data_IF_947332894364
#
_entry.id   IF_947332894364
#
_cell.length_a   1.000
_cell.length_b   1.000
_cell.length_c   1.000
_cell.angle_alpha   90.00
_cell.angle_beta   90.00
_cell.angle_gamma   90.00
#
_symmetry.space_group_name_H-M   'P 1'
#
loop_
_entity.id
_entity.type
_entity.pdbx_description
1 polymer ?
#
# COMPACT_ATOMS: atom_id res chain seq x y z
N UNK A 1 24.56 -43.25 -22.04
CA UNK A 1 23.95 -43.73 -20.72
C UNK A 1 24.52 -43.79 -19.44
N UNK A 2 25.43 -43.07 -19.01
CA UNK A 2 26.57 -43.31 -17.64
C UNK A 2 27.06 -41.67 -18.01
N UNK A 3 26.26 -40.81 -17.16
CA UNK A 3 26.76 -39.07 -16.88
C UNK A 3 26.45 -38.27 -15.75
N UNK A 4 24.45 -38.49 -15.74
CA UNK A 4 24.07 -37.68 -14.62
C UNK A 4 23.62 -37.91 -13.66
N UNK A 5 24.51 -39.62 -12.82
CA UNK A 5 24.11 -39.80 -11.83
C UNK A 5 24.77 -39.14 -10.75
N UNK A 6 26.46 -38.45 -11.02
CA UNK A 6 27.33 -38.60 -9.87
C UNK A 6 26.74 -37.01 -9.45
N UNK A 7 25.92 -36.79 -9.93
CA UNK A 7 25.46 -35.25 -8.78
C UNK A 7 24.29 -35.29 -8.22
N UNK A 8 23.37 -35.35 -7.58
CA UNK A 8 22.59 -35.81 -6.46
C UNK A 8 23.88 -36.24 -5.05
N UNK A 9 23.93 -35.02 -4.07
CA UNK A 9 24.50 -35.29 -3.02
C UNK A 9 24.32 -35.32 -1.62
N UNK A 10 22.96 -35.34 -1.53
CA UNK A 10 22.01 -35.17 -0.33
C UNK A 10 21.43 -36.21 -0.12
N UNK A 11 21.80 -37.19 1.11
CA UNK A 11 21.95 -38.37 1.20
C UNK A 11 20.52 -39.03 1.88
N UNK A 12 19.51 -38.42 1.97
CA UNK A 12 18.17 -39.16 2.54
C UNK A 12 16.78 -38.45 2.11
N UNK A 13 16.60 -37.77 1.04
CA UNK A 13 15.31 -37.35 0.64
C UNK A 13 14.97 -37.58 -0.87
N UNK A 14 15.94 -37.98 -1.48
CA UNK A 14 16.02 -37.11 -3.44
C UNK A 14 15.80 -38.42 -3.80
N UNK A 15 15.18 -39.36 -3.83
CA UNK A 15 14.91 -40.82 -4.38
C UNK A 15 13.62 -40.37 -5.54
N UNK A 16 12.89 -39.41 -6.06
CA UNK A 16 11.91 -39.27 -6.57
C UNK A 16 12.81 -38.49 -7.96
N UNK A 17 13.56 -37.35 -7.50
CA UNK A 17 14.56 -36.71 -8.76
C UNK A 17 15.70 -37.67 -9.04
N UNK A 18 16.36 -38.12 -7.75
CA UNK A 18 17.08 -39.70 -8.27
C UNK A 18 16.70 -39.86 -9.69
N UNK A 19 15.45 -41.14 -9.61
CA UNK A 19 14.72 -41.56 -10.88
C UNK A 19 14.65 -40.52 -11.98
N UNK A 20 14.20 -39.74 -11.47
CA UNK A 20 13.93 -38.47 -13.14
C UNK A 20 15.03 -37.86 -13.34
N UNK A 21 16.12 -37.80 -12.86
CA UNK A 21 17.40 -37.73 -13.82
C UNK A 21 17.98 -38.48 -14.53
N UNK A 22 17.98 -40.48 -13.90
CA UNK A 22 18.35 -41.65 -14.48
C UNK A 22 17.39 -41.75 -15.82
N UNK A 23 15.98 -41.58 -15.55
CA UNK A 23 14.94 -42.01 -16.50
C UNK A 23 15.21 -41.32 -17.86
N UNK A 24 14.53 -41.22 -18.87
CA UNK A 24 13.77 -40.21 -20.17
C UNK A 24 13.25 -39.21 -19.55
N UNK A 25 13.75 -37.96 -19.93
CA UNK A 25 13.73 -36.31 -19.46
C UNK A 25 12.51 -36.31 -20.87
N UNK A 26 12.36 -37.35 -22.14
CA UNK A 26 11.09 -36.77 -22.80
C UNK A 26 9.60 -36.95 -22.51
N UNK A 27 9.54 -37.83 -21.32
CA UNK A 27 8.10 -37.56 -20.93
C UNK A 27 7.89 -36.37 -19.64
N UNK A 28 6.33 -36.16 -19.99
CA UNK A 28 5.87 -35.44 -19.34
C UNK A 28 5.41 -35.17 -17.52
N UNK A 29 6.62 -34.55 -17.62
CA UNK A 29 6.69 -34.44 -16.19
C UNK A 29 5.71 -34.45 -15.33
N UNK A 30 4.48 -33.70 -15.62
CA UNK A 30 2.89 -34.03 -15.19
C UNK A 30 1.89 -35.22 -15.04
N UNK A 31 2.65 -36.33 -15.62
CA UNK A 31 2.28 -37.44 -15.77
C UNK A 31 1.88 -38.28 -14.84
N UNK A 32 2.28 -38.53 -14.00
CA UNK A 32 1.79 -38.76 -12.20
C UNK A 32 0.83 -37.28 -11.50
N UNK A 33 0.57 -36.23 -11.87
CA UNK A 33 -0.04 -35.46 -11.51
C UNK A 33 0.92 -34.52 -10.52
N UNK A 34 -0.21 -33.86 -9.63
CA UNK A 34 0.30 -32.49 -9.11
C UNK A 34 0.84 -32.84 -7.89
N UNK A 35 0.49 -33.87 -7.18
CA UNK A 35 1.32 -34.36 -5.92
C UNK A 35 2.88 -34.60 -6.19
N UNK A 36 3.13 -35.48 -7.25
CA UNK A 36 4.20 -35.78 -7.57
C UNK A 36 5.06 -34.59 -7.70
N UNK A 37 4.69 -34.02 -9.05
CA UNK A 37 5.30 -32.74 -9.13
C UNK A 37 5.43 -31.56 -7.84
N UNK A 38 5.09 -31.71 -6.89
CA UNK A 38 5.12 -30.92 -5.75
C UNK A 38 6.24 -31.76 -5.11
N UNK A 39 6.21 -32.72 -5.18
CA UNK A 39 7.10 -33.81 -4.12
C UNK A 39 8.78 -33.48 -5.01
N UNK A 40 8.43 -33.62 -5.84
CA UNK A 40 9.54 -33.02 -6.97
C UNK A 40 10.27 -31.42 -6.76
N UNK A 41 9.42 -30.60 -6.91
CA UNK A 41 9.96 -29.12 -6.68
C UNK A 41 11.01 -29.50 -5.04
N UNK A 42 9.86 -30.00 -4.27
CA UNK A 42 10.38 -29.93 -2.51
C UNK A 42 11.78 -30.86 -2.69
N UNK A 43 11.87 -31.85 -3.88
CA UNK A 43 13.31 -32.43 -3.94
C UNK A 43 13.89 -32.04 -4.04
N UNK A 44 14.35 -30.61 -5.27
CA UNK A 44 15.06 -30.31 -6.34
C UNK A 44 15.72 -29.02 -5.43
N UNK A 45 14.56 -28.26 -4.66
CA UNK A 45 14.96 -27.17 -3.65
C UNK A 45 15.81 -27.52 -2.58
N UNK A 46 15.69 -28.38 -1.74
CA UNK A 46 16.49 -29.27 -1.13
C UNK A 46 17.72 -29.55 -1.72
N UNK A 47 17.74 -30.05 -2.73
CA UNK A 47 18.98 -30.69 -3.41
C UNK A 47 19.46 -29.47 -3.82
N UNK A 48 19.42 -28.21 -4.43
CA UNK A 48 19.81 -26.91 -4.39
C UNK A 48 20.69 -26.36 -3.19
N UNK A 49 19.80 -25.99 -1.83
CA UNK A 49 20.19 -25.79 -0.89
C UNK A 49 21.65 -26.35 -0.47
N UNK A 50 21.22 -28.19 -0.63
CA UNK A 50 22.67 -28.73 -0.64
C UNK A 50 24.30 -28.83 -0.98
N UNK A 51 23.11 -28.30 -2.33
CA UNK A 51 24.68 -28.35 -3.25
C UNK A 51 25.64 -26.85 -3.25
N UNK A 52 24.34 -25.20 -3.03
CA UNK A 52 24.99 -24.48 -2.77
C UNK A 52 26.38 -24.42 -1.40
N UNK A 53 26.45 -25.14 -0.77
CA UNK A 53 26.83 -25.73 0.57
C UNK A 53 28.32 -26.37 0.11
N UNK A 54 28.11 -26.21 -1.10
CA UNK A 54 29.49 -28.12 -1.97
C UNK A 54 30.02 -27.23 -2.49
N UNK A 55 29.74 -25.90 -3.47
CA UNK A 55 30.55 -25.62 -4.88
C UNK A 55 29.70 -27.06 -6.01
N UNK A 56 28.84 -27.44 -5.89
CA UNK A 56 28.91 -28.76 -7.25
C UNK A 56 28.01 -28.05 -8.69
N UNK A 57 27.73 -28.47 -9.34
CA UNK A 57 27.28 -27.77 -10.91
C UNK A 57 25.89 -27.51 -10.76
N UNK A 58 25.26 -26.79 -10.82
CA UNK A 58 23.58 -26.80 -11.23
C UNK A 58 22.74 -27.07 -12.00
N UNK A 59 23.66 -26.80 -13.39
CA UNK A 59 22.60 -27.28 -14.59
C UNK A 59 22.12 -28.50 -14.74
N UNK A 60 22.00 -29.53 -14.16
CA UNK A 60 21.24 -30.50 -14.25
C UNK A 60 20.24 -30.71 -13.53
N UNK A 61 20.04 -29.73 -12.52
CA UNK A 61 18.77 -29.06 -11.81
C UNK A 61 18.06 -28.04 -12.96
N UNK A 62 18.52 -27.31 -13.52
CA UNK A 62 17.57 -26.56 -14.35
C UNK A 62 16.35 -26.87 -15.15
N UNK A 63 16.80 -28.67 -15.66
CA UNK A 63 16.23 -28.74 -17.04
C UNK A 63 15.02 -29.16 -16.34
N UNK A 64 14.63 -30.07 -15.16
CA UNK A 64 13.37 -30.41 -13.94
C UNK A 64 12.35 -29.19 -13.13
N UNK A 65 13.14 -28.25 -13.21
CA UNK A 65 12.71 -26.95 -12.82
C UNK A 65 11.94 -26.48 -13.65
N UNK A 66 12.51 -26.01 -14.91
CA UNK A 66 11.69 -25.19 -16.20
C UNK A 66 10.83 -26.32 -16.30
N UNK A 67 11.05 -27.22 -16.72
CA UNK A 67 9.15 -28.34 -16.79
C UNK A 67 8.63 -27.94 -15.93
N UNK A 68 8.87 -28.00 -14.55
CA UNK A 68 7.98 -27.94 -13.47
C UNK A 68 7.19 -26.96 -13.45
N UNK A 69 7.70 -25.68 -13.80
CA UNK A 69 7.38 -24.42 -13.78
C UNK A 69 6.27 -23.88 -14.98
N UNK A 70 6.70 -24.55 -15.83
CA UNK A 70 5.74 -24.59 -17.39
C UNK A 70 4.63 -25.52 -16.85
N UNK A 71 4.57 -26.39 -16.23
CA UNK A 71 3.68 -27.34 -15.80
C UNK A 71 2.65 -26.52 -14.78
N UNK A 72 3.50 -25.83 -13.79
CA UNK A 72 2.51 -25.19 -12.88
C UNK A 72 1.66 -24.04 -13.51
N UNK A 73 1.95 -23.09 -14.13
CA UNK A 73 1.91 -22.19 -14.71
C UNK A 73 0.55 -22.48 -15.51
N UNK A 74 0.92 -23.32 -16.74
CA UNK A 74 -0.24 -24.23 -17.51
C UNK A 74 -2.04 -24.44 -16.36
N UNK A 75 -1.25 -25.03 -15.31
CA UNK A 75 -2.20 -25.37 -14.36
C UNK A 75 -3.04 -24.42 -13.17
N UNK A 76 -2.76 -23.09 -13.59
CA UNK A 76 -3.30 -22.32 -12.31
C UNK A 76 -2.32 -22.66 -10.98
N UNK A 77 -1.28 -23.06 -11.22
CA UNK A 77 -0.95 -23.19 -9.65
C UNK A 77 0.68 -22.37 -9.74
N UNK A 78 0.41 -21.02 -10.05
CA UNK A 78 1.38 -19.44 -10.23
C UNK A 78 2.51 -19.47 -9.16
N UNK A 79 1.61 -19.95 -7.57
CA UNK A 79 2.42 -19.95 -6.30
C UNK A 79 3.32 -20.81 -5.57
N UNK A 80 3.08 -21.79 -6.42
CA UNK A 80 4.01 -23.22 -6.36
C UNK A 80 5.19 -23.05 -7.58
N UNK A 81 5.02 -22.22 -8.97
CA UNK A 81 5.84 -22.07 -9.81
C UNK A 81 7.34 -20.66 -8.92
N UNK A 82 6.51 -20.05 -8.27
CA UNK A 82 7.01 -18.79 -8.07
C UNK A 82 7.62 -19.28 -6.69
N UNK A 83 7.42 -20.02 -5.53
CA UNK A 83 8.17 -20.84 -4.44
C UNK A 83 9.42 -21.14 -5.16
N UNK A 84 9.22 -22.16 -5.97
CA UNK A 84 10.43 -23.22 -6.16
C UNK A 84 11.10 -22.19 -6.66
N UNK A 85 11.26 -21.54 -7.33
CA UNK A 85 11.91 -20.32 -8.19
C UNK A 85 12.95 -19.23 -7.49
N UNK A 86 11.60 -18.60 -6.11
CA UNK A 86 12.60 -18.51 -5.47
C UNK A 86 13.62 -19.24 -4.56
N UNK A 87 13.39 -20.17 -3.90
CA UNK A 87 13.81 -21.64 -3.61
C UNK A 87 15.08 -21.53 -4.18
N UNK A 88 15.59 -21.82 -5.45
CA UNK A 88 16.69 -21.85 -6.64
C UNK A 88 16.92 -20.87 -7.08
N UNK A 89 16.99 -19.89 -6.60
CA UNK A 89 17.27 -18.67 -6.96
C UNK A 89 17.60 -18.03 -8.62
N UNK A 90 16.30 -18.22 -8.70
CA UNK A 90 16.51 -18.22 -10.43
C UNK A 90 14.87 -17.30 -11.13
N UNK A 91 14.55 -16.91 -9.92
CA UNK A 91 13.38 -16.03 -10.87
C UNK A 91 13.02 -15.39 -11.96
N UNK A 92 14.26 -15.15 -12.82
CA UNK A 92 14.70 -14.40 -14.26
C UNK A 92 13.57 -15.30 -14.54
N UNK A 93 13.42 -16.60 -15.16
CA UNK A 93 13.10 -16.95 -15.76
C UNK A 93 11.28 -17.19 -15.60
N UNK A 94 11.13 -16.74 -14.94
CA UNK A 94 9.47 -16.73 -14.80
C UNK A 94 8.82 -15.94 -15.84
N UNK A 95 9.60 -14.53 -16.03
CA UNK A 95 8.95 -14.31 -16.99
C UNK A 95 8.59 -14.62 -18.48
N UNK A 96 9.48 -15.50 -18.74
CA UNK A 96 9.12 -16.18 -19.91
C UNK A 96 7.95 -17.30 -19.99
N UNK A 97 7.62 -17.90 -18.78
CA UNK A 97 6.22 -18.80 -18.36
C UNK A 97 4.79 -18.04 -17.94
N UNK A 98 5.00 -16.49 -18.05
CA UNK A 98 4.17 -15.85 -18.26
C UNK A 98 3.06 -15.62 -19.03
N UNK A 99 1.66 -15.32 -19.30
CA UNK A 99 0.91 -14.89 -20.17
C UNK A 99 -0.09 -13.93 -19.48
N UNK A 100 -1.16 -13.45 -20.45
CA UNK A 100 -1.94 -12.17 -19.92
C UNK A 100 -3.49 -13.12 -18.83
N UNK A 101 -3.37 -14.11 -18.55
CA UNK A 101 -4.08 -14.55 -17.75
C UNK A 101 -3.43 -15.02 -16.83
N UNK A 102 -2.28 -15.66 -16.64
CA UNK A 102 -1.60 -15.67 -15.18
C UNK A 102 -0.78 -14.43 -14.04
N UNK A 103 -0.20 -13.64 -15.13
CA UNK A 103 0.46 -12.63 -14.61
C UNK A 103 0.36 -12.15 -13.69
N UNK A 104 -0.78 -11.83 -13.65
CA UNK A 104 -2.21 -11.26 -12.33
C UNK A 104 -1.50 -11.68 -11.21
N UNK A 105 -2.14 -12.53 -11.23
CA UNK A 105 -2.11 -13.89 -9.89
C UNK A 105 -0.27 -14.12 -9.34
N UNK A 106 0.15 -14.28 -10.49
CA UNK A 106 1.82 -14.62 -10.36
C UNK A 106 2.50 -13.41 -9.60
N UNK A 107 2.27 -11.74 -10.01
CA UNK A 107 2.57 -10.97 -9.26
C UNK A 107 2.01 -10.53 -8.00
N UNK A 108 0.54 -10.39 -7.99
CA UNK A 108 0.23 -10.69 -6.67
C UNK A 108 0.66 -11.11 -5.50
N UNK A 109 1.01 -12.43 -5.99
CA UNK A 109 1.67 -13.41 -4.94
C UNK A 109 2.84 -13.09 -4.77
N UNK A 110 3.84 -12.57 -5.52
CA UNK A 110 5.62 -11.84 -5.51
C UNK A 110 4.83 -10.68 -4.39
N UNK A 111 3.96 -10.05 -4.88
CA UNK A 111 4.24 -8.24 -3.96
C UNK A 111 3.67 -8.91 -2.81
N UNK A 112 2.89 -10.05 -2.39
CA UNK A 112 2.50 -10.54 -1.38
C UNK A 112 3.81 -10.65 -0.37
N UNK A 113 4.41 -12.05 -0.93
CA UNK A 113 5.89 -12.82 -0.89
C UNK A 113 6.25 -11.26 0.11
N UNK A 114 6.96 -10.87 -0.73
CA UNK A 114 8.22 -9.58 -0.61
C UNK A 114 7.83 -8.91 0.91
N UNK A 115 6.73 -8.91 1.28
CA UNK A 115 6.30 -8.31 2.90
C UNK A 115 7.24 -9.19 3.81
N UNK A 116 7.58 -10.93 3.52
CA UNK A 116 7.77 -11.44 4.40
C UNK A 116 9.24 -11.62 4.49
N UNK A 117 9.70 -11.19 3.42
CA UNK A 117 11.26 -12.07 3.00
C UNK A 117 12.32 -10.61 3.41
N UNK A 118 13.36 -11.33 3.38
CA UNK A 118 14.48 -9.79 4.04
C UNK A 118 14.90 -9.19 3.03
N UNK A 119 15.69 -7.82 3.65
CA UNK A 119 15.63 -6.07 2.85
C UNK A 119 16.41 -6.80 1.63
N UNK A 120 17.21 -7.72 1.10
CA UNK A 120 17.65 -8.02 0.03
C UNK A 120 16.80 -8.84 -0.98
N UNK A 121 16.25 -10.15 -0.42
CA UNK A 121 15.38 -10.63 -1.31
C UNK A 121 13.86 -10.10 -1.93
N UNK A 122 13.53 -9.38 -0.63
CA UNK A 122 11.99 -8.43 -1.05
C UNK A 122 12.50 -7.42 -2.33
N UNK A 123 13.89 -7.03 -2.46
CA UNK A 123 14.05 -5.78 -3.46
C UNK A 123 14.19 -7.06 -4.77
N UNK A 124 14.68 -7.63 -5.10
CA UNK A 124 14.70 -8.64 -6.34
C UNK A 124 13.35 -9.33 -6.69
N UNK A 125 12.43 -9.39 -5.73
CA UNK A 125 11.19 -10.19 -5.59
C UNK A 125 10.09 -8.84 -6.57
N UNK A 126 10.70 -7.62 -6.40
CA UNK A 126 9.88 -6.58 -6.29
C UNK A 126 10.51 -6.23 -7.85
N UNK A 127 11.44 -6.02 -8.03
CA UNK A 127 12.08 -5.79 -9.47
C UNK A 127 11.66 -6.84 -10.51
N UNK A 128 11.73 -8.05 -9.78
CA UNK A 128 11.00 -8.58 -11.21
C UNK A 128 10.01 -8.42 -11.47
N UNK A 129 8.67 -8.41 -10.44
CA UNK A 129 7.14 -8.07 -10.34
C UNK A 129 7.57 -7.08 -10.86
N UNK A 130 8.16 -5.65 -11.36
CA UNK A 130 8.44 -4.42 -12.48
C UNK A 130 8.32 -5.36 -13.54
N UNK A 131 9.07 -5.66 -13.84
CA UNK A 131 10.01 -6.41 -15.00
C UNK A 131 8.59 -7.32 -15.59
N UNK A 132 7.90 -8.42 -14.81
CA UNK A 132 6.28 -9.00 -15.09
C UNK A 132 5.30 -7.60 -15.67
N UNK A 133 4.87 -6.84 -14.90
CA UNK A 133 4.01 -5.71 -14.92
C UNK A 133 4.82 -4.74 -16.30
N UNK A 134 5.37 -4.45 -16.65
CA UNK A 134 5.80 -3.23 -17.67
C UNK A 134 6.09 -4.31 -19.13
N UNK A 135 6.09 -5.76 -19.19
CA UNK A 135 5.74 -6.52 -19.91
C UNK A 135 4.58 -6.45 -20.67
N UNK A 136 3.81 -6.65 -19.51
CA UNK A 136 2.15 -6.84 -19.85
C UNK A 136 1.65 -5.37 -19.73
N UNK A 137 3.02 -4.27 -20.00
CA UNK A 137 1.92 -2.83 -20.00
C UNK A 137 0.78 -2.34 -18.78
N UNK A 138 0.83 -3.34 -17.57
CA UNK A 138 0.47 -2.45 -16.61
C UNK A 138 0.48 -1.76 -15.72
N UNK A 139 0.68 -0.42 -16.16
CA UNK A 139 1.33 0.69 -16.23
C UNK A 139 1.21 1.23 -14.83
N UNK A 140 -0.32 0.97 -14.02
CA UNK A 140 -0.89 1.43 -12.40
C UNK A 140 -0.17 0.39 -11.54
N UNK A 141 0.32 -0.97 -11.99
CA UNK A 141 0.92 -1.77 -11.28
C UNK A 141 2.43 -1.42 -11.14
N UNK A 142 2.96 -0.98 -12.37
CA UNK A 142 3.99 -0.92 -12.22
C UNK A 142 4.71 0.51 -11.53
N UNK A 143 3.89 1.72 -11.36
CA UNK A 143 3.36 2.82 -10.57
C UNK A 143 3.83 2.54 -9.00
N UNK A 144 2.82 1.43 -8.68
CA UNK A 144 2.80 1.14 -6.59
C UNK A 144 4.33 0.27 -7.03
N UNK A 145 4.90 -0.55 -7.52
CA UNK A 145 6.12 -1.05 -7.42
C UNK A 145 7.15 0.16 -7.11
N UNK A 146 6.93 1.05 -8.01
CA UNK A 146 7.86 1.95 -7.93
C UNK A 146 8.17 2.94 -7.06
N UNK A 147 7.16 3.05 -6.42
CA UNK A 147 6.97 4.14 -5.13
C UNK A 147 7.23 3.29 -4.00
N UNK A 148 6.92 1.38 -3.92
CA UNK A 148 7.46 0.80 -2.98
C UNK A 148 8.97 0.84 -2.78
N UNK A 149 9.34 0.72 -4.11
CA UNK A 149 11.22 0.51 -4.13
C UNK A 149 12.08 1.86 -4.21
N UNK A 150 10.68 2.98 -3.74
CA UNK A 150 11.58 4.21 -3.94
C UNK A 150 12.32 4.58 -5.16
N UNK A 151 12.27 4.47 -5.91
CA UNK A 151 13.31 3.95 -7.43
C UNK A 151 12.86 5.11 -8.35
N UNK A 152 12.91 6.57 -8.50
CA UNK A 152 12.50 7.50 -9.49
C UNK A 152 12.57 7.05 -11.06
N UNK A 153 14.17 6.70 -11.22
CA UNK A 153 13.91 5.70 -12.39
C UNK A 153 12.98 5.65 -13.22
N UNK A 154 11.91 4.44 -12.60
CA UNK A 154 11.20 3.83 -12.51
C UNK A 154 10.07 4.42 -12.64
N UNK A 155 10.07 5.50 -11.79
CA UNK A 155 8.62 6.12 -12.35
C UNK A 155 8.47 6.98 -13.36
N UNK A 156 9.97 7.69 -13.96
CA UNK A 156 10.11 8.31 -14.99
C UNK A 156 9.64 7.55 -16.28
N UNK A 157 10.01 6.06 -16.23
CA UNK A 157 9.64 5.02 -16.93
C UNK A 157 8.29 4.52 -17.43
N UNK A 158 7.68 4.89 -16.35
CA UNK A 158 6.27 4.54 -16.45
C UNK A 158 5.77 5.49 -16.95
N UNK A 159 5.89 7.23 -16.84
CA UNK A 159 5.29 8.31 -17.19
C UNK A 159 6.02 8.49 -18.48
N UNK A 160 7.03 7.75 -19.02
CA UNK A 160 7.62 8.06 -20.58
C UNK A 160 6.64 7.36 -21.62
N UNK A 161 6.70 5.73 -21.20
CA UNK A 161 5.81 4.48 -21.46
C UNK A 161 4.55 4.58 -21.25
N UNK A 162 3.61 5.26 -21.12
CA UNK A 162 2.56 5.50 -21.03
C UNK A 162 1.93 6.70 -21.58
N UNK A 163 1.01 6.29 -22.92
CA UNK A 163 0.63 7.51 -24.03
C UNK A 163 -0.67 8.08 -23.60
N UNK A 164 -1.36 7.46 -22.75
CA UNK A 164 -2.70 7.44 -22.38
C UNK A 164 -2.34 9.01 -21.24
N UNK A 165 -3.22 10.10 -21.30
CA UNK A 165 -3.20 11.20 -20.74
C UNK A 165 -4.11 11.38 -19.38
N UNK A 166 -5.26 9.97 -19.46
CA UNK A 166 -6.13 9.82 -18.44
C UNK A 166 -5.35 9.31 -17.11
N UNK A 167 -4.15 8.12 -18.12
CA UNK A 167 -3.86 7.05 -16.52
C UNK A 167 -2.86 7.76 -16.09
N UNK A 168 -1.90 8.99 -17.05
CA UNK A 168 -1.35 10.08 -16.37
C UNK A 168 -1.85 10.76 -15.53
N UNK A 169 -2.94 10.85 -15.49
CA UNK A 169 -3.93 11.66 -14.11
C UNK A 169 -3.84 11.01 -13.07
N UNK A 170 -4.42 10.07 -13.61
CA UNK A 170 -4.81 9.18 -12.21
C UNK A 170 -3.36 8.55 -11.49
N UNK A 171 -2.32 8.35 -12.14
CA UNK A 171 -1.02 7.93 -11.56
C UNK A 171 -0.45 9.35 -11.04
N UNK A 172 -0.37 10.62 -10.91
CA UNK A 172 -0.43 11.96 -10.03
C UNK A 172 -1.03 12.13 -9.26
N UNK A 173 -2.41 11.32 -9.13
CA UNK A 173 -3.67 11.32 -8.03
C UNK A 173 -2.52 10.56 -7.01
N UNK A 174 -2.28 9.88 -7.25
CA UNK A 174 -1.44 8.44 -6.09
C UNK A 174 -0.45 9.01 -6.09
N UNK A 175 0.35 10.25 -6.89
CA UNK A 175 1.71 10.59 -5.67
C UNK A 175 1.47 11.67 -5.11
N UNK A 176 -0.17 12.02 -5.38
CA UNK A 176 0.15 13.68 -4.51
C UNK A 176 -0.57 13.10 -2.82
N UNK A 177 -0.90 12.05 -3.02
CA UNK A 177 -1.19 11.04 -1.42
C UNK A 177 0.01 10.78 -1.48
N UNK A 178 0.60 10.00 -2.34
CA UNK A 178 2.02 9.37 -1.40
C UNK A 178 2.78 10.32 -1.01
N UNK A 179 2.79 11.90 -1.36
CA UNK A 179 3.78 13.18 -1.19
C UNK A 179 5.02 12.67 -1.22
N UNK A 180 5.35 12.50 -2.59
CA UNK A 180 6.61 12.22 -3.33
C UNK A 180 6.34 13.41 -4.19
N UNK A 181 7.95 14.00 -3.39
CA UNK A 181 8.49 15.01 -4.71
C UNK A 181 8.75 14.60 -6.02
N UNK A 182 8.30 14.93 -7.39
CA UNK A 182 8.32 14.90 -8.29
C UNK A 182 7.99 15.86 -9.41
N UNK A 183 8.78 15.96 -10.19
CA UNK A 183 8.78 16.91 -11.15
C UNK A 183 8.18 16.69 -12.29
N UNK A 184 7.44 17.06 -13.08
CA UNK A 184 7.32 16.48 -14.37
C UNK A 184 8.07 17.39 -16.01
N UNK A 185 8.55 16.46 -16.80
CA UNK A 185 9.99 16.91 -17.84
C UNK A 185 9.17 16.99 -18.80
N UNK A 186 9.51 17.44 -19.62
CA UNK A 186 9.35 17.40 -21.42
C UNK A 186 9.73 16.52 -22.19
N UNK A 187 10.45 15.25 -21.74
CA UNK A 187 9.96 13.85 -21.92
C UNK A 187 9.03 13.04 -21.68
N UNK A 188 8.46 13.37 -20.39
CA UNK A 188 7.42 12.43 -19.93
C UNK A 188 6.19 13.05 -20.61
N UNK A 189 6.23 14.21 -20.66
CA UNK A 189 4.40 15.29 -21.25
C UNK A 189 5.07 16.12 -22.39
N UNK A 190 5.38 16.23 -23.55
CA UNK A 190 5.87 16.42 -24.17
C UNK A 190 4.87 17.83 -25.04
N UNK A 191 3.51 18.00 -23.80
CA UNK A 191 2.63 19.59 -23.96
C UNK A 191 3.04 20.17 -22.59
N UNK A 192 2.97 21.30 -22.86
CA UNK A 192 3.53 22.55 -21.85
C UNK A 192 1.94 22.49 -20.39
N UNK A 193 0.85 22.69 -21.74
CA UNK A 193 -0.40 22.66 -20.99
C UNK A 193 -0.58 21.23 -20.22
N UNK A 194 -0.63 20.42 -21.09
CA UNK A 194 -1.17 18.71 -20.23
C UNK A 194 -0.09 18.73 -19.09
N UNK A 195 1.22 18.79 -18.83
CA UNK A 195 2.17 18.76 -18.23
C UNK A 195 1.88 19.89 -17.09
N UNK A 196 1.29 20.98 -17.16
CA UNK A 196 0.99 22.28 -15.93
C UNK A 196 -0.20 21.45 -15.25
N UNK A 197 -1.12 21.07 -15.96
CA UNK A 197 -2.08 20.85 -15.08
C UNK A 197 -1.69 19.31 -14.60
N UNK A 198 -0.89 18.49 -14.73
CA UNK A 198 -0.59 16.79 -14.19
C UNK A 198 0.46 17.57 -12.48
N UNK A 199 0.92 18.73 -12.91
CA UNK A 199 2.18 19.35 -12.07
C UNK A 199 1.19 19.42 -10.94
N UNK A 200 -0.12 20.58 -11.41
CA UNK A 200 -1.01 20.76 -9.88
C UNK A 200 -1.92 19.65 -9.85
N UNK A 201 -2.07 18.62 -10.31
CA UNK A 201 -2.30 17.44 -9.93
C UNK A 201 -1.73 16.80 -8.42
N UNK A 202 -0.01 16.58 -9.20
CA UNK A 202 1.04 16.09 -7.82
C UNK A 202 1.08 17.30 -6.41
N UNK A 203 1.07 18.47 -6.53
CA UNK A 203 0.98 18.99 -5.78
C UNK A 203 -0.57 19.42 -5.11
N UNK A 204 -1.49 18.61 -5.08
CA UNK A 204 -2.67 19.02 -4.42
C UNK A 204 -3.63 19.94 -4.61
N UNK A 205 -2.60 20.91 -5.61
CA UNK A 205 -3.46 22.54 -5.68
C UNK A 205 -4.79 22.67 -5.21
N UNK A 206 -5.58 21.60 -5.78
CA UNK A 206 -7.35 21.80 -5.70
C UNK A 206 -7.78 20.89 -4.29
N UNK A 207 -6.75 20.84 -3.74
CA UNK A 207 -7.82 19.63 -2.56
C UNK A 207 -8.86 19.94 -1.52
N UNK A 208 -8.67 21.42 -1.67
CA UNK A 208 -9.28 22.28 -0.49
C UNK A 208 -10.13 22.43 -0.86
N UNK A 209 -10.63 23.04 -2.29
CA UNK A 209 -11.77 22.81 -3.25
C UNK A 209 -12.55 21.46 -3.33
N UNK A 210 -11.61 20.47 -3.62
CA UNK A 210 -12.73 19.16 -3.92
C UNK A 210 -13.12 18.83 -2.41
N UNK A 211 -12.60 19.01 -1.68
CA UNK A 211 -12.93 19.01 -0.60
C UNK A 211 -14.44 19.43 0.33
N UNK A 212 -14.17 21.01 0.23
CA UNK A 212 -15.30 21.94 0.03
C UNK A 212 -16.67 21.06 -0.75
N UNK A 213 -16.37 21.04 -2.02
CA UNK A 213 -17.05 20.47 -3.06
C UNK A 213 -17.80 18.91 -2.74
N UNK A 214 -17.36 18.24 -2.09
CA UNK A 214 -17.54 17.09 -1.60
C UNK A 214 -18.46 17.27 -0.21
N UNK A 215 -18.60 18.04 -0.11
CA UNK A 215 -18.79 18.04 1.72
C UNK A 215 -20.22 19.28 1.46
N UNK A 216 -20.48 20.09 0.41
CA UNK A 216 -21.52 20.91 -0.69
C UNK A 216 -22.28 19.45 -1.11
N UNK A 217 -22.05 18.31 -1.55
CA UNK A 217 -22.76 16.98 -2.17
C UNK A 217 -23.73 15.95 -1.41
N UNK A 218 -22.47 15.79 0.00
CA UNK A 218 -23.31 15.17 0.82
C UNK A 218 -24.24 16.09 1.67
N UNK A 219 -24.12 17.39 1.75
CA UNK A 219 -25.32 18.36 2.37
C UNK A 219 -24.33 18.59 3.73
N UNK A 220 -23.04 18.11 4.33
CA UNK A 220 -22.34 18.36 5.65
C UNK A 220 -22.03 19.41 5.85
N UNK A 221 -22.44 20.54 5.16
CA UNK A 221 -21.70 21.85 5.35
C UNK A 221 -22.19 22.70 6.11
N UNK A 222 -23.15 22.27 6.90
CA UNK A 222 -23.46 23.09 8.00
C UNK A 222 -22.83 22.90 9.74
N UNK A 223 -21.92 23.75 10.19
CA UNK A 223 -21.09 23.63 10.67
C UNK A 223 -21.72 23.19 12.44
N UNK A 224 -21.18 22.07 13.12
CA UNK A 224 -21.50 21.28 14.09
C UNK A 224 -21.38 21.64 15.53
N UNK A 225 -22.21 22.14 16.44
CA UNK A 225 -21.79 22.32 17.79
C UNK A 225 -21.13 21.74 18.67
N UNK A 226 -20.64 21.55 19.51
CA UNK A 226 -20.03 20.85 20.43
C UNK A 226 -21.39 19.91 21.40
N UNK A 227 -22.33 20.52 21.49
CA UNK A 227 -23.76 20.53 21.89
C UNK A 227 -24.09 19.00 21.01
N UNK A 228 -24.40 19.25 20.11
CA UNK A 228 -24.68 18.30 19.09
C UNK A 228 -24.13 16.67 19.06
N UNK A 229 -22.93 17.47 19.16
CA UNK A 229 -21.90 15.63 19.84
C UNK A 229 -21.80 14.99 20.88
N UNK A 230 -22.16 16.22 22.18
CA UNK A 230 -22.09 15.77 23.79
C UNK A 230 -23.84 15.38 23.90
N UNK A 231 -24.19 14.37 23.89
CA UNK A 231 -25.57 13.51 23.69
C UNK A 231 -25.60 14.08 25.19
N UNK A 232 -26.10 15.31 26.22
CA UNK A 232 -25.79 16.17 27.00
C UNK A 232 -27.06 14.74 28.10
N UNK A 233 -28.02 14.63 28.00
CA UNK A 233 -29.40 13.97 28.16
C UNK A 233 -28.83 12.94 28.68
N UNK A 234 -27.59 12.01 27.92
CA UNK A 234 -27.06 11.04 28.07
C UNK A 234 -26.43 10.91 29.38
N UNK A 235 -26.13 12.05 29.20
CA UNK A 235 -25.06 12.22 30.89
C UNK A 235 -25.49 12.73 31.76
N UNK A 236 -26.69 13.07 31.83
CA UNK A 236 -27.52 13.78 33.59
C UNK A 236 -27.81 12.23 33.76
N UNK A 237 -27.69 11.06 33.55
CA UNK A 237 -28.64 10.62 34.19
C UNK A 237 -28.05 9.61 34.99
N UNK A 238 -26.64 9.37 34.89
CA UNK A 238 -25.06 8.98 35.53
C UNK A 238 -24.83 9.80 36.50
N UNK A 239 -24.59 11.27 36.28
CA UNK A 239 -23.90 12.25 37.37
C UNK A 239 -24.92 12.79 38.49
N UNK A 240 -26.11 12.33 38.20
CA UNK A 240 -26.69 13.18 39.42
C UNK A 240 -26.36 12.18 40.68
N UNK A 241 -26.04 11.22 40.67
CA UNK A 241 -26.01 9.99 41.79
C UNK A 241 -25.11 10.49 42.64
N UNK A 242 -23.69 11.61 41.81
CA UNK A 242 -22.49 11.31 42.75
C UNK A 242 -21.92 12.85 42.67
N UNK A 243 -22.66 13.98 42.34
CA UNK A 243 -22.71 14.93 42.01
C UNK A 243 -23.13 16.14 43.42
N UNK A 244 -23.76 15.94 44.63
CA UNK A 244 -24.32 16.34 45.80
C UNK A 244 -23.46 16.86 46.88
N UNK A 245 -21.85 16.83 46.80
CA UNK A 245 -21.22 17.28 47.76
C UNK A 245 -19.85 17.67 47.18
N UNK A 246 -19.57 18.47 46.67
CA UNK A 246 -18.37 19.25 45.96
C UNK A 246 -18.47 20.32 45.16
N UNK A 247 -19.44 21.34 45.76
CA UNK A 247 -19.91 22.46 44.69
C UNK A 247 -19.77 23.85 45.56
N UNK A 248 -18.43 24.37 45.38
CA UNK A 248 -18.31 25.44 44.23
C UNK A 248 -17.08 26.18 44.35
N UNK A 249 -15.94 25.53 44.38
CA UNK A 249 -14.34 26.28 44.27
C UNK A 249 -14.57 24.95 43.00
N UNK A 250 -14.54 24.17 42.83
CA UNK A 250 -14.59 22.92 41.88
C UNK A 250 -14.92 23.37 40.38
N UNK A 251 -16.08 24.42 40.57
CA UNK A 251 -17.38 24.53 39.52
C UNK A 251 -16.26 25.65 38.50
N UNK A 252 -15.42 26.57 38.88
CA UNK A 252 -14.52 27.45 38.33
C UNK A 252 -13.46 26.85 37.43
N UNK A 253 -12.88 26.16 37.74
CA UNK A 253 -12.14 25.24 37.13
C UNK A 253 -12.86 24.19 36.32
N UNK A 254 -13.96 23.38 36.65
CA UNK A 254 -14.27 22.83 35.80
C UNK A 254 -15.08 23.17 34.72
N UNK A 255 -15.75 24.36 35.09
CA UNK A 255 -15.80 25.28 33.71
C UNK A 255 -14.89 25.77 32.85
N UNK A 256 -13.67 26.22 33.31
CA UNK A 256 -12.78 26.32 32.31
C UNK A 256 -11.95 25.19 31.33
N UNK A 257 -12.27 23.95 32.24
CA UNK A 257 -11.92 22.88 31.07
C UNK A 257 -12.94 22.29 30.18
N UNK A 258 -14.20 22.49 30.66
CA UNK A 258 -15.46 22.15 29.85
C UNK A 258 -14.95 22.93 28.60
N UNK A 259 -14.91 24.24 28.88
CA UNK A 259 -14.57 25.42 27.23
C UNK A 259 -13.61 24.93 26.42
N UNK A 260 -12.46 24.54 27.44
CA UNK A 260 -10.78 23.80 26.33
C UNK A 260 -11.68 22.37 25.69
N UNK A 261 -12.20 21.63 26.58
CA UNK A 261 -12.70 20.61 26.01
C UNK A 261 -13.89 21.08 24.67
N UNK A 262 -14.91 21.62 25.15
CA UNK A 262 -15.61 22.43 23.71
C UNK A 262 -14.90 23.07 22.33
N UNK A 263 -13.43 23.71 22.56
CA UNK A 263 -12.89 24.14 21.76
C UNK A 263 -12.11 23.07 20.83
N UNK A 264 -11.51 21.98 21.32
CA UNK A 264 -11.33 20.95 20.60
C UNK A 264 -12.55 20.08 19.82
N UNK A 265 -13.54 19.61 20.35
CA UNK A 265 -14.51 19.44 19.69
C UNK A 265 -15.31 20.28 18.45
N UNK A 266 -15.51 21.39 18.62
CA UNK A 266 -15.52 22.25 17.31
C UNK A 266 -14.57 22.31 16.41
N UNK A 267 -12.87 22.60 16.98
CA UNK A 267 -12.32 22.27 16.06
C UNK A 267 -12.36 21.44 15.34
N UNK A 268 -12.30 19.60 15.93
CA UNK A 268 -12.23 18.84 15.00
C UNK A 268 -13.44 18.01 14.36
N UNK A 269 -14.68 18.57 14.61
CA UNK A 269 -16.14 18.26 13.70
C UNK A 269 -15.90 19.13 12.69
N UNK A 270 -15.55 20.75 13.03
CA UNK A 270 -15.75 21.31 11.44
C UNK A 270 -14.33 21.53 10.91
N UNK A 271 -13.49 20.42 11.07
CA UNK A 271 -11.90 20.61 10.83
C UNK A 271 -11.95 20.46 8.88
N UNK A 272 -11.49 21.04 8.24
CA UNK A 272 -11.73 21.37 6.78
C UNK A 272 -12.67 22.50 5.99
N UNK A 273 -13.71 22.69 7.03
CA UNK A 273 -14.56 23.60 6.33
C UNK A 273 -14.86 24.64 6.45
N UNK A 274 -14.26 25.16 7.00
CA UNK A 274 -13.92 26.63 6.82
C UNK A 274 -14.75 27.45 7.75
N UNK A 275 -15.63 27.14 8.22
CA UNK A 275 -16.80 27.67 9.09
C UNK A 275 -16.46 26.88 10.58
N UNK A 276 -17.21 27.17 11.73
CA UNK A 276 -17.42 26.25 12.59
C UNK A 276 -18.35 27.26 13.46
N UNK A 277 -18.91 26.39 15.02
CA UNK A 277 -19.81 27.21 15.68
C UNK A 277 -19.68 28.45 16.64
N UNK A 278 -18.20 28.55 16.92
CA UNK A 278 -17.42 28.79 18.62
C UNK A 278 -16.71 29.90 17.54
N UNK A 279 -16.22 30.16 17.26
CA UNK A 279 -14.59 30.93 16.57
C UNK A 279 -15.10 32.07 15.26
N UNK A 280 -15.76 31.23 14.30
CA UNK A 280 -15.65 32.12 12.87
C UNK A 280 -17.25 32.77 13.26
N UNK A 281 -18.33 32.30 14.38
CA UNK A 281 -19.42 33.29 14.28
C UNK A 281 -19.66 34.71 14.19
N UNK A 282 -20.09 35.19 12.87
CA UNK A 282 -20.13 36.50 12.59
C UNK A 282 -20.54 37.80 14.16
N UNK A 283 -20.09 38.61 14.34
CA UNK A 283 -20.23 39.64 15.71
C UNK A 283 -21.53 40.31 15.33
N UNK A 284 -22.47 40.25 14.83
CA UNK A 284 -23.32 40.96 14.15
C UNK A 284 -24.92 40.14 14.88
N UNK A 285 -24.98 38.44 15.03
CA UNK A 285 -25.52 38.17 16.10
C UNK A 285 -25.45 38.04 18.00
N UNK A 286 -24.50 39.17 17.52
CA UNK A 286 -24.51 39.53 19.47
C UNK A 286 -24.94 40.81 20.22
N UNK A 287 -26.33 40.84 19.34
CA UNK A 287 -26.84 42.38 19.78
C UNK A 287 -27.19 42.02 21.60
N UNK A 288 -26.46 42.21 22.02
CA UNK A 288 -26.87 41.61 23.70
C UNK A 288 -25.42 42.07 24.12
N UNK A 289 -24.90 43.25 25.16
CA UNK A 289 -23.57 43.23 25.46
C UNK A 289 -22.94 42.33 26.70
N UNK A 290 -21.76 41.96 26.50
CA UNK A 290 -20.64 41.01 27.25
C UNK A 290 -20.28 39.62 26.70
N UNK A 291 -20.03 39.27 25.74
CA UNK A 291 -18.89 38.58 26.05
C UNK A 291 -18.21 38.32 24.32
N UNK A 292 -17.41 39.30 24.20
CA UNK A 292 -16.32 39.17 22.61
C UNK A 292 -15.44 38.07 22.56
N UNK A 293 -16.04 37.55 21.62
CA UNK A 293 -15.01 36.22 21.18
C UNK A 293 -14.62 35.18 22.26
N UNK A 294 -15.22 33.38 21.67
CA UNK A 294 -15.11 32.67 22.67
C UNK A 294 -13.74 32.72 23.02
N UNK A 295 -12.59 32.91 22.71
CA UNK A 295 -11.10 32.59 22.63
C UNK A 295 -11.65 33.55 24.23
N UNK A 296 -11.95 34.75 24.88
CA UNK A 296 -11.76 35.46 25.97
C UNK A 296 -12.42 34.66 27.51
N UNK A 297 -12.94 33.21 26.27
CA UNK A 297 -13.96 32.31 27.90
C UNK A 297 -12.95 31.53 28.27
N UNK A 298 -11.95 31.19 27.64
CA UNK A 298 -10.79 30.25 27.63
C UNK A 298 -10.03 30.67 28.69
N UNK A 299 -8.97 30.51 29.40
CA UNK A 299 -7.82 30.69 30.09
C UNK A 299 -6.36 30.17 30.04
N UNK A 300 -5.39 30.87 30.00
CA UNK A 300 -3.70 30.68 30.07
C UNK A 300 -4.24 29.89 28.18
N UNK A 301 -3.26 28.56 28.44
CA UNK A 301 -3.01 27.76 26.92
C UNK A 301 -4.51 27.74 26.90
N UNK A 302 -5.55 27.35 27.28
CA UNK A 302 -6.99 26.94 26.66
C UNK A 302 -7.23 28.63 25.25
N UNK A 303 -6.56 29.72 25.95
CA UNK A 303 -6.43 30.88 25.01
C UNK A 303 -5.86 30.48 23.71
N UNK A 304 -4.49 29.69 23.81
CA UNK A 304 -3.32 29.32 22.85
C UNK A 304 -4.44 28.01 21.90
N UNK A 305 -4.75 27.44 22.71
CA UNK A 305 -5.51 26.14 22.02
C UNK A 305 -6.85 26.89 20.86
N UNK A 306 -7.48 27.64 21.54
CA UNK A 306 -8.68 28.18 21.11
C UNK A 306 -7.70 29.05 19.44
N UNK A 307 -6.83 29.92 19.56
CA UNK A 307 -6.28 30.24 18.59
C UNK A 307 -5.78 29.43 17.89
N UNK A 308 -5.09 28.46 17.71
CA UNK A 308 -4.60 27.67 17.32
C UNK A 308 -5.70 26.39 16.76
N UNK A 309 -7.41 26.63 16.60
CA UNK A 309 -8.41 26.16 16.47
C UNK A 309 -8.90 26.35 15.25
N UNK A 310 -8.45 27.60 14.56
CA UNK A 310 -8.91 28.73 13.56
C UNK A 310 -8.09 28.22 12.51
#
# INVERSE_FOLDING_TARGET
>A
FFGHAYLLKCPNYVEGLKYRLLGSQEDDIGSWGHAYVRNLADEIAQEYAWQQGEEGPFGDLMVPVEQIVAFHMKNNAEPGAVDLLMEVEYLEILVEHLDSTNYKRACLYLTSAARYLTDLDDMLVLDTAHTIYVKFEDYPSVLQIALFLDNLEYLQQVFTSCDDLLQKKQFCYILARHGTNFELDDDMVGKDEDRETLQDIINNFKLSEGYLTLARDIEVMEPKSPEDIYKVHLLHGRARARARARARASASVDSARQNLAATFVNAFVNAGFGQDTLMTVPSEASSGGSSGNWIFKNKEHGKTSAAASL
#
